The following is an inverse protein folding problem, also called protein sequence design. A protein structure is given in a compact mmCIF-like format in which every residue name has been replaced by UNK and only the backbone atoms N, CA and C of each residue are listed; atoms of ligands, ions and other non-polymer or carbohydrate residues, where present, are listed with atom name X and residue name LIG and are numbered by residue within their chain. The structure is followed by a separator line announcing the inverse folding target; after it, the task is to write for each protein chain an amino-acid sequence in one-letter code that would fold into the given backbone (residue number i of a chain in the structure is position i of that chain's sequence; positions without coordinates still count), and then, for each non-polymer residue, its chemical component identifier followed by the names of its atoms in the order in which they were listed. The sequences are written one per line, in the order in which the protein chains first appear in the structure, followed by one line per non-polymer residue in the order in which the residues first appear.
data_IF_713436397069
#
_entry.id   IF_713436397069
#
_cell.length_a   1.000
_cell.length_b   1.000
_cell.length_c   1.000
_cell.angle_alpha   90.00
_cell.angle_beta   90.00
_cell.angle_gamma   90.00
#
_symmetry.space_group_name_H-M   'P 1'
#
loop_
_entity.id
_entity.type
_entity.pdbx_description
1 polymer ?
#
# COMPACT_ATOMS: atom_id res chain seq x y z
N UNK A 1 22.13 2.34 -16.06
CA UNK A 1 22.90 1.61 -15.19
C UNK A 1 22.13 0.02 -15.39
N UNK A 2 23.27 -1.01 -16.08
CA UNK A 2 22.37 -2.41 -16.13
C UNK A 2 22.81 -2.64 -14.95
N UNK A 3 21.79 -3.62 -14.56
CA UNK A 3 22.67 -4.60 -13.42
C UNK A 3 24.49 -5.44 -13.64
N UNK A 4 24.82 -5.87 -14.46
CA UNK A 4 26.10 -6.25 -14.80
C UNK A 4 27.06 -5.17 -14.74
N UNK A 5 26.77 -3.69 -14.82
CA UNK A 5 27.22 -2.43 -14.86
C UNK A 5 27.46 -1.99 -13.16
N UNK A 6 26.11 -2.56 -12.35
CA UNK A 6 26.28 -1.81 -10.79
C UNK A 6 27.40 -3.28 -10.61
N UNK A 7 27.06 -4.62 -10.78
CA UNK A 7 27.35 -5.45 -9.93
C UNK A 7 28.87 -5.14 -10.13
N UNK A 8 29.36 -4.76 -11.23
CA UNK A 8 31.00 -4.42 -11.36
C UNK A 8 31.46 -3.15 -10.70
N UNK A 9 30.83 -2.14 -10.63
CA UNK A 9 30.95 -0.80 -10.07
C UNK A 9 30.91 -0.89 -7.83
N UNK A 10 29.92 -2.20 -8.08
CA UNK A 10 29.80 -2.40 -6.55
C UNK A 10 31.25 -3.30 -6.09
N UNK A 11 31.39 -4.19 -6.90
CA UNK A 11 33.16 -4.39 -7.01
C UNK A 11 34.31 -3.72 -6.69
N UNK A 12 34.14 -2.56 -7.63
CA UNK A 12 35.29 -1.55 -7.98
C UNK A 12 35.49 -0.76 -6.71
N UNK A 13 33.68 -0.34 -5.82
CA UNK A 13 34.00 0.55 -4.55
C UNK A 13 34.64 -0.33 -3.92
N UNK A 14 34.39 -1.87 -3.64
CA UNK A 14 34.80 -2.75 -2.86
C UNK A 14 36.79 -2.61 -2.47
N UNK A 15 36.99 -1.94 -3.66
CA UNK A 15 38.90 -1.79 -3.83
C UNK A 15 39.45 -0.94 -2.89
N UNK A 16 38.69 0.14 -2.64
CA UNK A 16 39.29 1.43 -2.35
C UNK A 16 38.89 1.89 -1.01
N UNK A 17 39.51 0.90 -0.08
CA UNK A 17 39.91 1.33 1.20
C UNK A 17 38.56 1.69 2.36
N UNK A 18 39.20 1.19 3.57
CA UNK A 18 39.44 1.14 5.15
C UNK A 18 38.25 0.07 5.63
N UNK A 19 38.66 -0.75 6.26
CA UNK A 19 38.11 -1.23 7.50
C UNK A 19 36.86 -1.83 7.69
N UNK A 20 36.32 -2.86 7.05
CA UNK A 20 35.16 -3.17 7.49
C UNK A 20 34.76 -4.61 8.03
N UNK A 21 34.35 -5.16 9.04
CA UNK A 21 33.72 -6.57 9.25
C UNK A 21 34.52 -7.72 8.07
N UNK A 22 35.20 -8.50 8.73
CA UNK A 22 34.83 -9.85 8.03
C UNK A 22 33.22 -9.90 7.09
N UNK A 23 33.29 -9.78 5.36
CA UNK A 23 31.97 -10.05 5.02
C UNK A 23 31.86 -9.42 4.10
N UNK A 24 30.67 -9.81 3.14
CA UNK A 24 30.32 -9.33 1.58
C UNK A 24 30.22 -7.69 1.36
N UNK A 25 29.59 -7.14 2.37
CA UNK A 25 29.53 -5.35 2.40
C UNK A 25 28.61 -5.38 3.26
N UNK A 26 28.13 -3.82 3.86
CA UNK A 26 27.50 -3.11 4.93
C UNK A 26 26.37 -2.81 3.87
N UNK A 27 24.97 -2.82 4.93
CA UNK A 27 24.10 -2.12 4.26
C UNK A 27 23.20 -2.15 5.10
N UNK A 28 22.62 -0.60 4.82
CA UNK A 28 21.80 0.20 5.67
C UNK A 28 20.35 -0.15 5.07
N UNK A 29 19.44 -0.51 6.06
CA UNK A 29 17.70 -0.38 5.40
C UNK A 29 17.22 0.39 6.72
N UNK A 30 16.13 1.38 5.88
CA UNK A 30 15.12 2.05 6.82
C UNK A 30 13.88 2.22 5.92
N UNK A 31 12.62 2.38 6.45
CA UNK A 31 11.54 2.53 6.10
C UNK A 31 11.07 3.85 6.41
N UNK A 32 11.09 4.40 5.60
CA UNK A 32 10.88 6.21 5.96
C UNK A 32 9.78 6.76 6.32
N UNK A 33 10.45 8.02 7.27
CA UNK A 33 9.32 8.93 7.93
C UNK A 33 7.78 8.57 7.35
N UNK A 34 7.16 8.06 8.31
CA UNK A 34 5.56 8.36 8.27
C UNK A 34 5.64 6.75 7.59
N UNK A 35 6.21 5.96 7.85
CA UNK A 35 5.73 4.37 6.97
C UNK A 35 6.16 3.46 8.00
N UNK A 36 5.16 2.92 8.32
CA UNK A 36 5.36 1.49 9.17
C UNK A 36 5.24 0.44 9.19
N UNK A 37 5.42 -0.06 7.59
CA UNK A 37 4.92 -1.31 6.67
C UNK A 37 6.70 -1.54 6.19
N UNK A 38 7.05 -2.68 6.90
CA UNK A 38 8.41 -3.06 6.77
C UNK A 38 8.98 -4.61 6.07
N UNK A 39 7.61 -5.23 5.90
CA UNK A 39 7.63 -6.63 5.72
C UNK A 39 8.48 -7.22 4.26
N UNK A 40 8.55 -6.04 3.28
CA UNK A 40 9.19 -6.01 2.14
C UNK A 40 10.82 -5.90 2.42
N UNK A 41 10.93 -5.12 3.82
CA UNK A 41 12.17 -4.39 3.72
C UNK A 41 13.18 -5.58 4.51
N UNK A 42 11.85 -5.85 5.63
CA UNK A 42 12.96 -7.21 6.44
C UNK A 42 13.32 -8.17 5.46
N UNK A 43 12.68 -8.85 4.66
CA UNK A 43 12.69 -10.13 3.88
C UNK A 43 14.23 -9.91 2.80
N UNK A 44 14.19 -8.55 2.65
CA UNK A 44 15.24 -8.02 2.21
C UNK A 44 17.06 -7.76 2.79
N UNK A 45 16.28 -7.57 4.22
CA UNK A 45 17.26 -8.11 4.98
C UNK A 45 17.46 -8.78 5.58
N UNK A 46 16.61 -9.78 5.12
CA UNK A 46 16.82 -12.09 6.01
C UNK A 46 18.01 -12.03 4.71
N UNK A 47 17.87 -12.22 3.23
CA UNK A 47 18.32 -12.41 1.84
C UNK A 47 19.39 -11.82 2.22
N UNK A 48 19.73 -10.84 2.26
CA UNK A 48 21.42 -10.27 2.45
C UNK A 48 22.40 -10.64 3.64
N UNK A 49 21.49 -10.89 4.76
CA UNK A 49 22.47 -11.75 5.76
C UNK A 49 22.74 -13.04 5.18
N UNK A 50 21.87 -13.83 5.11
CA UNK A 50 22.02 -15.05 4.20
C UNK A 50 23.41 -15.24 3.75
N UNK A 51 23.39 -14.29 3.14
CA UNK A 51 24.50 -13.94 1.78
C UNK A 51 25.66 -13.64 2.23
N UNK A 52 25.80 -13.06 3.38
CA UNK A 52 26.90 -12.58 4.51
C UNK A 52 26.93 -10.99 4.04
N UNK A 53 25.98 -10.42 3.96
CA UNK A 53 26.04 -8.98 4.19
C UNK A 53 25.83 -8.50 5.33
N UNK A 54 26.71 -7.82 6.57
CA UNK A 54 25.90 -7.01 7.55
C UNK A 54 24.89 -5.92 7.64
N UNK A 55 23.52 -6.09 8.03
CA UNK A 55 22.68 -5.27 7.55
C UNK A 55 22.27 -4.50 8.89
N UNK A 56 22.33 -3.22 8.76
CA UNK A 56 21.96 -2.92 9.86
C UNK A 56 20.63 -1.97 9.53
N UNK A 57 19.52 -2.55 10.29
CA UNK A 57 18.14 -2.51 9.72
C UNK A 57 17.83 -1.29 11.06
N UNK A 58 17.71 -0.11 10.30
CA UNK A 58 16.42 1.21 11.44
C UNK A 58 15.44 1.23 11.96
N UNK A 59 14.76 0.01 11.10
CA UNK A 59 13.02 -0.27 11.49
C UNK A 59 12.37 1.03 10.83
N UNK A 60 11.25 1.53 11.24
CA UNK A 60 10.29 2.12 10.33
C UNK A 60 9.69 3.63 11.15
N UNK A 61 9.24 4.37 10.31
CA UNK A 61 9.36 5.72 10.43
C UNK A 61 10.19 6.55 10.72
N UNK A 62 11.64 6.29 9.93
CA UNK A 62 12.91 6.86 10.41
C UNK A 62 13.25 8.01 9.78
N UNK A 63 13.45 9.50 10.08
CA UNK A 63 13.39 10.43 9.85
C UNK A 63 15.01 10.86 8.79
N UNK A 64 14.98 11.42 8.10
CA UNK A 64 15.93 12.05 7.14
C UNK A 64 17.56 11.79 7.98
N UNK A 65 17.29 13.02 9.16
CA UNK A 65 18.14 13.33 9.96
C UNK A 65 19.14 12.05 10.91
N UNK A 66 17.96 10.95 10.99
CA UNK A 66 18.60 9.56 11.59
C UNK A 66 19.43 8.65 10.40
N UNK A 67 18.62 8.53 9.42
CA UNK A 67 19.19 7.67 8.75
C UNK A 67 21.11 8.22 8.04
N UNK A 68 20.46 9.75 7.94
CA UNK A 68 22.22 10.59 7.52
C UNK A 68 22.81 10.14 9.25
N UNK A 69 22.85 10.18 10.13
CA UNK A 69 23.60 9.97 11.28
C UNK A 69 24.00 8.45 11.46
N UNK A 70 23.38 7.29 10.85
CA UNK A 70 23.79 6.34 10.89
C UNK A 70 24.31 5.75 9.46
N UNK A 71 24.04 6.49 8.44
CA UNK A 71 25.11 6.29 7.39
C UNK A 71 26.35 7.13 7.71
N UNK A 72 26.90 7.92 8.34
CA UNK A 72 28.05 8.60 8.94
C UNK A 72 28.61 7.83 9.67
N UNK A 73 27.83 7.15 10.55
CA UNK A 73 28.07 5.99 12.26
C UNK A 73 28.45 4.79 10.93
N UNK A 74 27.82 4.15 10.70
CA UNK A 74 28.26 2.40 10.04
C UNK A 74 28.87 2.73 8.90
N UNK A 75 28.59 3.86 7.81
CA UNK A 75 29.79 3.98 6.71
C UNK A 75 29.50 2.90 5.98
N UNK A 76 27.94 2.95 5.44
CA UNK A 76 27.65 1.31 4.29
C UNK A 76 27.92 1.55 2.90
N UNK A 77 28.22 0.41 2.50
CA UNK A 77 28.50 0.51 1.05
C UNK A 77 27.09 0.41 0.12
N UNK A 78 26.03 0.81 0.93
CA UNK A 78 24.83 0.46 0.23
C UNK A 78 23.53 1.35 1.21
N UNK A 79 22.93 1.72 0.79
CA UNK A 79 21.72 2.33 1.49
C UNK A 79 20.63 1.62 1.03
N UNK A 80 19.08 1.57 1.82
CA UNK A 80 17.85 0.45 0.95
C UNK A 80 16.72 1.60 1.74
N UNK A 81 16.38 2.17 1.26
CA UNK A 81 14.67 3.18 1.74
C UNK A 81 13.51 2.14 1.10
N UNK A 82 12.67 1.99 2.11
CA UNK A 82 11.38 1.14 2.12
C UNK A 82 10.43 1.79 2.07
N UNK A 83 9.06 2.13 1.18
CA UNK A 83 7.94 2.66 1.39
C UNK A 83 6.43 1.79 0.76
N UNK A 84 5.71 1.89 1.43
CA UNK A 84 3.99 1.18 0.92
C UNK A 84 3.13 2.23 0.21
N UNK A 85 2.99 3.18 0.86
CA UNK A 85 1.88 4.44 1.04
C UNK A 85 2.44 5.31 0.00
N UNK A 86 1.53 6.24 -0.43
CA UNK A 86 1.91 6.90 -1.45
C UNK A 86 2.81 8.43 -0.72
N UNK A 87 2.65 8.66 0.16
CA UNK A 87 3.28 9.50 1.23
C UNK A 87 4.57 9.53 1.21
N UNK A 88 4.79 7.65 1.17
CA UNK A 88 6.54 7.41 1.14
C UNK A 88 7.49 8.19 0.08
N UNK A 89 6.76 8.09 -0.71
CA UNK A 89 7.45 8.79 -1.64
C UNK A 89 8.44 9.83 -1.76
N UNK A 90 7.49 10.82 -1.20
CA UNK A 90 7.86 12.01 -1.01
C UNK A 90 8.91 12.06 0.40
N UNK A 91 8.53 11.45 1.25
CA UNK A 91 9.69 11.29 2.46
C UNK A 91 10.96 10.28 1.32
N UNK A 92 10.98 9.62 0.73
CA UNK A 92 12.11 9.05 0.07
C UNK A 92 12.72 10.19 -0.86
N UNK A 93 12.12 11.44 -1.67
CA UNK A 93 13.04 12.33 -2.14
C UNK A 93 13.43 13.09 -0.86
N UNK A 94 12.92 13.65 -0.21
CA UNK A 94 13.42 14.41 1.11
C UNK A 94 14.59 13.63 1.18
N UNK A 95 14.82 12.24 1.91
CA UNK A 95 15.79 11.89 2.61
C UNK A 95 16.82 11.81 1.05
N UNK A 96 17.14 11.39 0.10
CA UNK A 96 17.34 11.70 -0.76
C UNK A 96 18.08 12.95 -1.36
N UNK A 97 17.50 13.80 -0.84
CA UNK A 97 17.95 15.46 -1.23
C UNK A 97 19.01 15.62 -0.11
N UNK A 98 18.15 15.04 1.29
CA UNK A 98 19.34 15.70 2.89
C UNK A 98 20.70 14.89 2.66
N UNK A 99 20.59 13.30 2.07
CA UNK A 99 21.81 13.05 1.87
C UNK A 99 22.57 13.51 0.86
N UNK A 100 22.23 14.03 -0.41
CA UNK A 100 23.61 14.48 -1.42
C UNK A 100 23.48 16.03 -1.16
N UNK A 101 22.69 17.13 -0.56
CA UNK A 101 23.25 17.85 0.19
C UNK A 101 24.31 18.15 1.44
N UNK A 102 24.64 16.98 1.89
CA UNK A 102 25.84 17.30 3.09
C UNK A 102 26.67 16.11 2.26
N UNK A 103 26.73 15.69 0.40
CA UNK A 103 27.62 15.26 0.01
C UNK A 103 27.93 13.57 0.02
N UNK A 104 27.04 12.75 0.58
CA UNK A 104 26.66 11.49 1.05
C UNK A 104 26.49 11.11 -0.97
N UNK A 105 27.40 10.18 -1.03
CA UNK A 105 27.17 9.51 -2.93
C UNK A 105 26.75 7.68 -2.99
N UNK A 106 27.02 7.33 -1.39
CA UNK A 106 26.38 5.97 -0.71
C UNK A 106 25.53 5.61 -2.42
N UNK A 107 25.58 4.35 -2.81
CA UNK A 107 24.12 3.90 -3.75
C UNK A 107 23.06 3.72 -3.06
N UNK A 108 22.37 3.97 -3.62
CA UNK A 108 20.91 3.78 -3.00
C UNK A 108 19.43 2.74 -3.46
N UNK A 109 19.55 2.12 -2.73
CA UNK A 109 18.31 0.74 -3.45
C UNK A 109 16.92 1.64 -2.27
N UNK A 110 16.05 1.96 -4.12
CA UNK A 110 14.49 2.47 -3.44
C UNK A 110 14.01 0.99 -3.94
N UNK A 111 13.11 0.39 -2.66
CA UNK A 111 11.61 -0.61 -3.10
C UNK A 111 10.73 -0.83 -2.22
N UNK A 112 9.76 -1.24 -1.88
CA UNK A 112 8.37 -1.41 -1.46
C UNK A 112 7.48 -0.58 -2.52
N UNK A 113 6.02 -0.73 -2.26
CA UNK A 113 4.74 -0.82 -3.31
C UNK A 113 4.81 0.13 -3.31
N UNK A 114 4.75 1.60 -2.81
CA UNK A 114 4.66 3.00 -4.11
C UNK A 114 5.71 2.88 -4.56
N UNK A 115 6.79 2.50 -4.73
CA UNK A 115 7.74 2.55 -5.92
C UNK A 115 7.87 1.52 -7.06
N UNK A 116 7.57 2.56 -8.17
CA UNK A 116 8.12 2.09 -9.52
C UNK A 116 9.57 2.59 -10.05
N UNK A 117 9.30 1.69 -11.16
CA UNK A 117 10.54 2.06 -11.82
C UNK A 117 10.65 3.29 -11.95
N UNK A 118 9.75 3.71 -12.90
CA UNK A 118 9.23 5.15 -13.58
C UNK A 118 9.54 6.48 -12.83
N UNK A 119 8.95 6.15 -11.23
CA UNK A 119 9.17 6.74 -10.15
C UNK A 119 10.66 7.57 -9.37
N UNK A 120 11.23 5.88 -9.68
CA UNK A 120 12.76 5.89 -9.37
C UNK A 120 13.53 6.60 -9.52
N UNK A 121 13.08 6.66 -11.28
CA UNK A 121 13.72 7.06 -12.33
C UNK A 121 13.50 8.41 -12.38
N UNK A 122 12.64 8.52 -12.37
CA UNK A 122 12.01 10.57 -13.06
C UNK A 122 11.94 11.38 -11.79
N UNK A 123 11.32 10.34 -10.22
CA UNK A 123 10.74 11.68 -9.85
C UNK A 123 12.22 11.61 -8.29
N UNK A 124 12.88 10.63 -7.69
CA UNK A 124 13.87 10.07 -7.03
C UNK A 124 15.51 10.44 -7.32
N UNK A 125 15.94 9.73 -8.76
CA UNK A 125 17.05 9.56 -8.86
C UNK A 125 17.69 11.37 -9.16
N UNK A 126 17.39 11.94 -9.55
CA UNK A 126 17.36 13.23 -10.49
C UNK A 126 17.83 14.46 -9.06
N UNK A 127 17.11 13.98 -7.57
CA UNK A 127 17.76 14.44 -6.00
C UNK A 127 18.90 13.95 -5.91
N UNK A 128 19.19 13.07 -6.73
CA UNK A 128 20.67 12.37 -5.75
C UNK A 128 22.08 12.55 -6.44
N UNK A 129 23.28 12.72 -6.14
CA UNK A 129 24.42 13.11 -7.08
C UNK A 129 24.92 11.43 -6.95
N UNK A 130 24.99 10.35 -5.86
CA UNK A 130 25.22 9.52 -5.81
C UNK A 130 24.29 7.87 -7.00
N UNK A 131 24.16 6.83 -7.14
CA UNK A 131 23.51 6.17 -8.38
C UNK A 131 22.33 6.07 -7.23
N UNK A 132 21.16 5.75 -7.92
CA UNK A 132 20.12 5.59 -7.46
C UNK A 132 19.50 4.23 -7.96
N UNK A 133 18.76 3.15 -7.73
CA UNK A 133 18.36 1.96 -8.30
C UNK A 133 17.27 1.19 -7.81
N UNK A 134 16.60 0.48 -8.02
CA UNK A 134 15.01 0.16 -8.29
C UNK A 134 15.55 -1.12 -7.30
N UNK A 135 15.20 -1.92 -6.38
CA UNK A 135 15.32 -3.12 -6.05
C UNK A 135 14.48 -4.40 -6.54
N UNK A 136 14.15 -3.92 -7.71
CA UNK A 136 13.38 -5.36 -8.69
C UNK A 136 14.43 -5.53 -9.47
N UNK A 137 15.64 -5.15 -9.78
CA UNK A 137 16.97 -5.67 -10.16
C UNK A 137 17.84 -6.53 -9.29
N UNK A 138 17.37 -6.81 -8.08
CA UNK A 138 18.02 -7.75 -7.54
C UNK A 138 17.31 -9.39 -7.00
N UNK A 139 15.77 -9.06 -7.50
CA UNK A 139 14.81 -9.95 -7.58
C UNK A 139 15.34 -10.95 -8.89
N UNK A 140 15.58 -10.68 -9.70
CA UNK A 140 15.85 -11.65 -11.03
C UNK A 140 17.36 -12.37 -10.64
N UNK A 141 17.76 -12.11 -9.82
CA UNK A 141 19.22 -12.72 -9.06
C UNK A 141 18.24 -13.83 -7.96
N UNK A 142 17.19 -13.52 -7.37
CA UNK A 142 16.77 -14.70 -6.42
C UNK A 142 15.52 -15.82 -6.67
N UNK A 143 15.86 -16.29 -8.19
CA UNK A 143 14.28 -16.92 -8.46
C UNK A 143 14.34 -18.37 -7.88
N UNK A 144 15.67 -19.15 -7.80
CA UNK A 144 15.67 -20.16 -6.95
C UNK A 144 15.36 -20.27 -5.44
N UNK A 145 15.79 -19.18 -4.60
CA UNK A 145 15.12 -18.82 -3.05
C UNK A 145 13.65 -18.56 -2.84
N UNK A 146 13.53 -17.59 -4.02
CA UNK A 146 12.11 -17.41 -3.50
C UNK A 146 10.89 -18.20 -4.08
N UNK A 147 11.29 -20.14 -4.79
CA UNK A 147 10.61 -21.17 -4.40
C UNK A 147 10.66 -21.54 -3.36
N UNK A 148 11.80 -21.37 -2.45
CA UNK A 148 11.65 -22.32 -1.05
C UNK A 148 11.41 -21.17 -0.43
N UNK A 149 11.36 -20.28 -0.42
CA UNK A 149 10.28 -18.86 0.60
C UNK A 149 8.96 -19.39 0.41
N UNK A 150 8.68 -19.57 -0.98
CA UNK A 150 7.03 -19.85 -1.33
C UNK A 150 6.72 -20.82 -0.76
N UNK A 151 7.22 -21.87 -1.28
CA UNK A 151 7.06 -23.40 -0.48
C UNK A 151 7.00 -23.35 1.13
N UNK A 152 7.99 -22.67 2.20
CA UNK A 152 7.74 -22.18 3.35
C UNK A 152 6.16 -21.79 3.46
N UNK A 153 5.94 -20.66 3.11
CA UNK A 153 5.10 -19.61 3.35
C UNK A 153 3.84 -20.66 3.01
N UNK A 154 4.01 -21.89 2.18
CA UNK A 154 2.64 -22.46 2.05
C UNK A 154 2.45 -23.77 3.36
N UNK A 155 3.57 -23.71 3.44
CA UNK A 155 3.30 -24.76 4.48
C UNK A 155 3.19 -24.09 6.25
N UNK A 156 3.30 -22.72 6.62
CA UNK A 156 2.83 -22.22 7.22
C UNK A 156 1.25 -21.71 7.29
N UNK A 157 0.96 -21.23 5.98
CA UNK A 157 -0.52 -21.40 5.87
C UNK A 157 -1.28 -22.90 6.02
N UNK A 158 -0.74 -23.72 5.94
CA UNK A 158 -1.43 -24.86 6.00
C UNK A 158 -1.21 -24.71 7.74
N UNK A 159 0.00 -24.78 8.49
CA UNK A 159 -0.12 -25.21 10.17
C UNK A 159 -0.92 -23.87 10.49
N UNK A 160 -1.21 -22.59 10.09
CA UNK A 160 -2.13 -21.82 10.14
C UNK A 160 -3.24 -22.43 10.21
N UNK A 161 -3.88 -22.79 9.23
CA UNK A 161 -5.73 -23.50 8.95
C UNK A 161 -6.07 -24.97 9.59
N UNK A 162 -4.27 -25.39 10.03
CA UNK A 162 -5.22 -26.98 11.10
C UNK A 162 -5.19 -26.73 12.41
N UNK A 163 -4.42 -25.29 12.62
CA UNK A 163 -4.34 -24.73 14.09
C UNK A 163 -5.15 -23.84 13.95
N UNK A 164 -6.35 -23.53 13.49
CA UNK A 164 -6.85 -22.03 13.74
C UNK A 164 -6.08 -20.82 14.57
N UNK A 165 -4.90 -20.90 14.08
CA UNK A 165 -4.33 -19.92 15.10
C UNK A 165 -4.32 -18.22 14.75
N UNK A 166 -5.18 -18.12 13.44
CA UNK A 166 -5.10 -16.86 13.01
C UNK A 166 -7.05 -17.14 12.81
N UNK A 167 -7.64 -15.94 13.14
CA UNK A 167 -9.00 -15.64 13.09
C UNK A 167 -9.54 -14.79 11.46
N UNK A 168 -10.11 -14.96 10.58
CA UNK A 168 -10.71 -14.44 9.58
C UNK A 168 -11.91 -13.33 10.05
N UNK A 169 -11.94 -12.13 9.86
CA UNK A 169 -13.55 -11.58 9.56
C UNK A 169 -13.30 -10.28 8.79
N UNK A 170 -14.85 -10.10 8.67
CA UNK A 170 -15.28 -9.13 7.37
C UNK A 170 -16.15 -9.04 7.69
N UNK A 171 -16.64 -7.77 7.13
CA UNK A 171 -18.05 -6.68 7.13
C UNK A 171 -18.59 -6.20 5.87
N UNK A 172 -19.40 -6.62 5.12
CA UNK A 172 -19.86 -5.57 4.05
C UNK A 172 -20.98 -4.94 4.73
N UNK A 173 -20.93 -3.98 3.76
CA UNK A 173 -22.32 -2.72 4.05
C UNK A 173 -22.94 -2.49 2.64
N UNK A 174 -23.81 -2.33 2.58
CA UNK A 174 -24.51 -1.20 1.26
C UNK A 174 -25.42 -0.56 1.95
N UNK A 175 -25.94 0.60 1.19
CA UNK A 175 -26.55 1.69 1.33
C UNK A 175 -26.80 2.51 0.47
N UNK A 176 -28.26 3.32 0.22
CA UNK A 176 -28.63 3.97 -0.41
C UNK A 176 -27.66 4.89 -0.73
N UNK A 177 -26.91 5.52 -1.80
CA UNK A 177 -26.35 6.84 -2.06
C UNK A 177 -26.75 7.61 -3.44
N UNK A 178 -26.40 8.36 -3.50
CA UNK A 178 -26.20 9.77 -4.66
C UNK A 178 -25.53 10.56 -4.52
N UNK A 179 -24.69 10.93 -5.53
CA UNK A 179 -23.51 11.93 -6.24
C UNK A 179 -24.30 13.32 -5.40
N UNK A 180 -23.72 14.18 -5.06
CA UNK A 180 -23.50 15.42 -5.46
C UNK A 180 -22.40 15.91 -5.19
N UNK A 181 -22.28 16.54 -6.28
CA UNK A 181 -21.24 17.42 -7.21
C UNK A 181 -20.20 16.29 -7.01
N UNK A 182 -18.91 16.42 -6.65
CA UNK A 182 -17.65 16.25 -6.50
C UNK A 182 -17.83 14.34 -5.02
N UNK A 183 -19.36 14.61 -4.24
CA UNK A 183 -19.35 14.04 -3.20
C UNK A 183 -20.20 13.08 -3.41
N UNK A 184 -20.32 12.01 -2.58
CA UNK A 184 -21.50 10.55 -1.98
C UNK A 184 -22.33 10.98 -1.12
N UNK A 185 -23.64 11.24 -1.30
CA UNK A 185 -24.10 11.54 -0.09
C UNK A 185 -24.79 9.52 0.13
N UNK A 186 -24.07 9.53 1.29
CA UNK A 186 -24.91 7.92 2.38
C UNK A 186 -26.42 8.23 2.32
N UNK A 187 -27.93 7.53 1.95
CA UNK A 187 -29.14 8.08 2.74
C UNK A 187 -29.16 6.71 3.38
N UNK A 188 -30.33 7.29 4.38
CA UNK A 188 -30.87 6.47 5.21
C UNK A 188 -31.60 5.36 4.61
N UNK A 189 -32.13 4.13 4.88
CA UNK A 189 -32.92 2.92 4.44
C UNK A 189 -34.00 3.85 3.82
N UNK A 190 -34.60 4.20 3.95
CA UNK A 190 -35.60 5.10 3.79
C UNK A 190 -35.63 6.02 2.61
N UNK A 191 -34.54 6.69 2.62
CA UNK A 191 -33.72 7.16 1.52
C UNK A 191 -34.04 8.76 1.67
N UNK A 192 -34.09 9.16 2.88
CA UNK A 192 -35.01 10.94 2.86
C UNK A 192 -34.20 11.21 4.03
N UNK A 193 -32.67 10.66 4.68
CA UNK A 193 -32.02 11.41 5.26
C UNK A 193 -30.64 11.08 5.37
N UNK A 194 -29.92 12.15 4.80
CA UNK A 194 -28.17 11.87 4.30
C UNK A 194 -27.53 11.67 6.08
N UNK A 195 -26.89 10.46 6.13
CA UNK A 195 -25.91 9.99 7.44
C UNK A 195 -24.71 9.68 7.35
N UNK A 196 -24.04 10.06 6.16
CA UNK A 196 -22.89 10.70 5.72
C UNK A 196 -22.68 10.69 4.83
N UNK A 197 -21.43 11.46 4.24
CA UNK A 197 -20.75 11.94 3.42
C UNK A 197 -19.04 11.21 2.92
N UNK A 198 -18.87 10.90 1.38
CA UNK A 198 -17.75 10.65 1.08
C UNK A 198 -17.37 11.85 0.21
N UNK A 199 -16.11 12.23 0.90
CA UNK A 199 -16.14 13.38 0.17
C UNK A 199 -15.16 12.88 -1.27
N UNK A 200 -15.51 13.06 -2.32
CA UNK A 200 -14.15 13.19 -3.38
C UNK A 200 -13.61 14.37 -4.27
N UNK A 201 -12.39 14.22 -4.54
CA UNK A 201 -11.55 14.85 -5.10
C UNK A 201 -11.42 15.01 -6.56
N UNK A 202 -11.29 15.69 -7.74
CA UNK A 202 -11.47 15.43 -8.91
C UNK A 202 -10.27 15.76 -9.94
N UNK A 203 -9.73 15.24 -10.35
CA UNK A 203 -8.67 15.33 -11.21
C UNK A 203 -8.67 16.42 -11.94
N UNK A 204 -7.81 16.96 -12.16
CA UNK A 204 -6.96 18.65 -12.88
C UNK A 204 -6.35 18.73 -13.61
N UNK A 205 -5.28 17.75 -13.46
CA UNK A 205 -4.28 17.50 -14.72
C UNK A 205 -4.65 17.56 -16.34
N UNK A 206 -4.23 17.89 -16.84
CA UNK A 206 -4.37 17.72 -18.39
C UNK A 206 -4.32 16.97 -19.03
N UNK A 207 -5.12 16.63 -19.73
CA UNK A 207 -5.26 14.57 -20.14
C UNK A 207 -4.65 15.41 -21.35
N UNK A 208 -3.85 14.42 -22.10
CA UNK A 208 -3.36 14.47 -23.42
C UNK A 208 -4.21 13.90 -24.60
N UNK A 209 -5.70 13.57 -24.39
CA UNK A 209 -6.62 13.68 -25.17
C UNK A 209 -7.81 15.07 -24.34
N UNK A 210 -8.25 15.53 -25.45
CA UNK A 210 -9.04 16.55 -24.73
C UNK A 210 -10.45 16.15 -24.53
N UNK A 211 -10.84 14.69 -24.90
CA UNK A 211 -12.07 13.85 -24.90
C UNK A 211 -12.42 13.21 -23.65
N UNK A 212 -10.80 13.05 -23.15
CA UNK A 212 -10.78 12.39 -21.83
C UNK A 212 -11.66 12.76 -20.11
N UNK A 213 -12.00 12.26 -19.99
CA UNK A 213 -13.17 12.56 -18.61
C UNK A 213 -12.16 13.41 -17.41
N UNK A 214 -12.59 14.19 -16.52
CA UNK A 214 -11.30 13.87 -15.48
C UNK A 214 -12.24 13.62 -14.17
N UNK A 215 -11.87 12.23 -13.58
CA UNK A 215 -12.73 11.48 -13.14
C UNK A 215 -12.78 12.16 -11.63
N UNK A 216 -13.76 11.92 -10.83
CA UNK A 216 -14.15 11.75 -9.62
C UNK A 216 -14.70 10.83 -9.34
N UNK A 217 -14.62 9.85 -7.94
CA UNK A 217 -15.44 8.79 -7.21
C UNK A 217 -16.85 9.05 -7.45
N UNK A 218 -17.50 10.23 -6.87
CA UNK A 218 -18.81 10.98 -7.25
C UNK A 218 -19.25 10.05 -8.46
N UNK A 219 -18.79 10.26 -9.94
CA UNK A 219 -18.96 10.32 -11.42
C UNK A 219 -19.46 8.79 -11.42
N UNK A 220 -19.10 7.66 -10.62
CA UNK A 220 -19.88 6.33 -10.69
C UNK A 220 -21.11 6.10 -9.49
N UNK A 221 -21.68 7.28 -9.12
CA UNK A 221 -22.60 7.26 -8.46
C UNK A 221 -23.78 7.65 -9.15
N UNK A 222 -25.22 7.93 -9.32
CA UNK A 222 -26.39 8.47 -9.89
C UNK A 222 -26.11 9.09 -8.86
N UNK A 223 -26.73 10.95 -10.11
CA UNK A 223 -27.26 12.26 -8.97
C UNK A 223 -28.86 11.75 -8.58
N UNK A 224 -28.83 12.90 -7.26
CA UNK A 224 -30.60 12.23 -6.50
C UNK A 224 -31.48 13.12 -8.47
N UNK A 225 -32.64 12.36 -8.80
CA UNK A 225 -33.51 11.57 -7.92
C UNK A 225 -32.97 9.91 -8.34
N UNK A 226 -32.24 9.58 -9.12
CA UNK A 226 -32.04 8.45 -9.67
C UNK A 226 -31.82 7.30 -8.72
N UNK A 227 -32.35 6.61 -7.93
CA UNK A 227 -31.94 5.45 -6.87
C UNK A 227 -30.65 5.25 -7.36
N UNK A 228 -29.34 5.02 -6.36
CA UNK A 228 -28.30 4.18 -6.65
C UNK A 228 -27.84 3.86 -5.17
N UNK A 229 -26.53 3.23 -5.43
CA UNK A 229 -26.01 2.59 -3.92
C UNK A 229 -24.63 2.39 -4.29
N UNK A 230 -24.23 2.76 -2.66
CA UNK A 230 -22.33 2.43 -2.61
C UNK A 230 -22.43 1.08 -1.41
N UNK A 231 -21.45 0.47 -2.01
CA UNK A 231 -20.91 -0.74 -0.84
C UNK A 231 -19.80 -0.74 -0.29
N UNK A 232 -19.83 -1.04 0.82
CA UNK A 232 -18.06 -1.11 1.26
C UNK A 232 -18.12 -2.46 1.74
N UNK A 233 -16.33 -3.12 1.91
CA UNK A 233 -16.18 -3.90 2.61
C UNK A 233 -14.63 -3.51 3.80
N UNK A 234 -14.54 -4.05 4.54
CA UNK A 234 -13.56 -3.98 5.61
C UNK A 234 -13.69 -5.74 6.11
N UNK A 235 -12.29 -6.23 5.62
CA UNK A 235 -11.97 -7.46 6.07
C UNK A 235 -10.04 -7.32 6.42
N UNK A 236 -10.09 -8.76 7.54
CA UNK A 236 -8.91 -8.99 8.29
C UNK A 236 -8.78 -10.55 8.48
N UNK A 237 -7.53 -10.66 8.50
CA UNK A 237 -6.93 -12.62 9.18
C UNK A 237 -5.68 -12.23 9.98
N UNK A 238 -5.72 -10.57 10.65
CA UNK A 238 -5.09 -10.51 11.72
C UNK A 238 -5.01 -10.82 13.00
N UNK A 239 -6.27 -11.12 13.16
CA UNK A 239 -6.40 -11.40 14.93
C UNK A 239 -6.20 -12.70 15.19
N UNK A 240 -5.06 -12.80 16.35
CA UNK A 240 -3.97 -13.78 16.56
C UNK A 240 -2.33 -13.66 16.35
N UNK A 241 -2.17 -12.90 15.09
CA UNK A 241 -1.04 -12.76 14.70
C UNK A 241 0.08 -11.94 15.42
N UNK A 242 -0.25 -11.13 15.95
CA UNK A 242 0.80 -11.09 17.17
C UNK A 242 1.16 -11.98 18.02
N UNK A 243 0.15 -12.59 19.18
CA UNK A 243 0.66 -13.92 19.50
C UNK A 243 1.38 -14.93 19.25
N UNK A 244 0.79 -14.85 17.66
CA UNK A 244 1.62 -16.21 17.05
C UNK A 244 3.08 -15.88 16.62
N UNK A 245 3.33 -14.55 15.70
CA UNK A 245 4.74 -13.65 16.18
C UNK A 245 5.62 -13.83 17.37
N UNK A 246 4.80 -13.15 18.47
CA UNK A 246 5.55 -13.83 19.91
C UNK A 246 5.85 -15.48 20.21
N UNK A 247 5.18 -16.08 19.64
CA UNK A 247 5.70 -17.33 19.91
C UNK A 247 7.02 -17.75 19.06
N UNK A 248 7.01 -17.15 18.11
CA UNK A 248 8.50 -17.60 17.23
C UNK A 248 9.71 -16.68 17.48
N UNK A 249 9.23 -15.52 18.45
CA UNK A 249 10.24 -14.14 18.73
C UNK A 249 11.63 -14.93 18.73
N UNK A 250 11.91 -16.00 19.08
CA UNK A 250 13.72 -16.61 18.85
C UNK A 250 14.06 -17.14 17.56
N UNK A 251 13.11 -16.76 16.67
CA UNK A 251 13.05 -16.95 15.32
C UNK A 251 12.47 -16.11 14.17
N UNK A 252 13.93 -15.10 14.04
CA UNK A 252 12.92 -13.98 13.10
C UNK A 252 11.99 -14.17 11.87
N UNK A 253 12.91 -15.16 11.23
CA UNK A 253 12.68 -15.76 10.04
C UNK A 253 11.25 -16.18 9.91
N UNK A 254 10.53 -17.01 11.05
CA UNK A 254 9.70 -17.64 11.34
C UNK A 254 8.37 -16.87 11.21
N UNK A 255 8.82 -14.82 11.89
CA UNK A 255 8.25 -14.55 12.35
C UNK A 255 7.73 -14.06 11.15
N UNK A 256 8.56 -13.35 10.45
CA UNK A 256 8.54 -13.43 8.44
C UNK A 256 7.28 -14.09 7.55
N UNK A 257 7.71 -15.34 8.05
CA UNK A 257 6.50 -16.19 7.14
C UNK A 257 5.33 -16.02 7.87
N UNK A 258 5.15 -16.51 8.80
CA UNK A 258 3.62 -15.56 9.49
C UNK A 258 3.20 -14.19 9.49
N UNK A 259 4.20 -13.63 8.98
CA UNK A 259 3.15 -12.21 8.65
C UNK A 259 2.92 -11.51 7.15
N UNK A 260 4.22 -12.63 6.17
CA UNK A 260 3.67 -12.86 4.93
C UNK A 260 2.61 -13.80 5.04
N UNK A 261 2.53 -14.91 5.42
CA UNK A 261 0.87 -15.84 4.86
C UNK A 261 -0.32 -15.17 5.48
N UNK A 262 -0.19 -14.32 6.84
CA UNK A 262 -1.14 -13.18 7.11
C UNK A 262 -1.80 -12.35 6.19
N UNK A 263 -0.76 -11.93 5.32
CA UNK A 263 -0.83 -10.56 4.17
C UNK A 263 -1.40 -11.65 3.12
N UNK A 264 -1.05 -12.84 2.31
CA UNK A 264 -1.93 -13.44 1.39
C UNK A 264 -3.05 -13.87 2.22
N UNK A 265 -3.02 -14.47 3.33
CA UNK A 265 -4.76 -14.36 3.21
C UNK A 265 -5.74 -12.92 3.63
N UNK A 266 -5.26 -12.24 3.79
CA UNK A 266 -5.93 -11.33 4.04
C UNK A 266 -6.67 -10.51 2.53
N UNK A 267 -5.26 -10.76 1.79
CA UNK A 267 -5.81 -10.37 0.30
C UNK A 267 -6.69 -11.58 -0.54
N UNK A 268 -6.46 -12.51 -0.03
CA UNK A 268 -7.21 -13.81 -0.60
C UNK A 268 -8.57 -13.45 -0.35
N UNK A 269 -9.13 -13.09 1.16
CA UNK A 269 -10.38 -13.04 2.12
C UNK A 269 -11.11 -11.75 1.41
N UNK A 270 -9.66 -10.50 1.00
CA UNK A 270 -10.59 -9.54 0.26
C UNK A 270 -10.85 -9.79 -1.12
N UNK A 271 -10.11 -10.31 -2.12
CA UNK A 271 -10.49 -10.84 -3.54
C UNK A 271 -11.97 -11.94 -3.12
N UNK A 272 -12.37 -12.74 -2.37
CA UNK A 272 -12.98 -13.77 -2.02
C UNK A 272 -14.16 -13.51 -2.05
N UNK A 273 -14.41 -11.96 -0.36
CA UNK A 273 -15.64 -11.21 -0.59
C UNK A 273 -15.75 -10.40 -1.12
N UNK A 274 -15.15 -9.67 -2.51
CA UNK A 274 -15.18 -8.93 -3.30
C UNK A 274 -16.19 -9.59 -4.51
N UNK A 275 -16.04 -11.17 -4.90
CA UNK A 275 -16.54 -11.90 -5.76
C UNK A 275 -17.73 -12.40 -4.95
N UNK A 276 -17.89 -12.51 -3.69
CA UNK A 276 -19.22 -12.68 -3.52
C UNK A 276 -20.04 -11.36 -3.32
N UNK A 277 -19.71 -9.92 -3.30
CA UNK A 277 -20.40 -8.58 -3.47
C UNK A 277 -20.90 -8.96 -4.92
N UNK A 278 -19.93 -9.01 -5.69
CA UNK A 278 -20.75 -9.32 -7.23
C UNK A 278 -21.35 -9.97 -7.79
N UNK A 279 -21.55 -11.29 -7.21
CA UNK A 279 -22.18 -12.84 -7.65
C UNK A 279 -23.26 -12.83 -6.86
N UNK A 280 -23.52 -11.99 -5.61
CA UNK A 280 -24.21 -13.18 -4.47
C UNK A 280 -25.00 -11.53 -3.71
N UNK A 281 -24.42 -10.70 -3.50
CA UNK A 281 -24.95 -9.22 -2.27
C UNK A 281 -25.61 -8.98 -3.45
N UNK A 282 -24.61 -8.39 -4.79
CA UNK A 282 -25.47 -6.91 -5.92
C UNK A 282 -25.85 -7.53 -6.86
N UNK A 283 -25.08 -8.27 -7.68
CA UNK A 283 -25.99 -9.42 -8.61
C UNK A 283 -26.32 -10.68 -8.40
N UNK A 284 -27.39 -11.18 -7.99
CA UNK A 284 -28.65 -12.39 -6.90
C UNK A 284 -28.36 -13.08 -8.12
N UNK A 285 -28.66 -12.38 -9.60
CA UNK A 285 -29.29 -13.33 -10.71
C UNK A 285 -28.20 -13.56 -11.36
N UNK A 286 -26.85 -13.66 -11.14
CA UNK A 286 -25.74 -14.14 -11.77
C UNK A 286 -24.99 -15.67 -11.16
N UNK A 287 -24.67 -16.76 -11.31
CA UNK A 287 -25.01 -18.08 -10.87
C UNK A 287 -23.75 -18.18 -10.20
N UNK A 288 -23.50 -18.55 -9.08
CA UNK A 288 -21.91 -18.59 -8.33
C UNK A 288 -20.86 -19.40 -8.58
N UNK A 289 -19.89 -18.87 -9.12
CA UNK A 289 -18.77 -19.21 -9.69
C UNK A 289 -18.34 -21.27 -8.69
N UNK A 290 -18.19 -22.06 -9.67
CA UNK A 290 -18.17 -23.33 -9.49
C UNK A 290 -16.37 -23.67 -9.71
N UNK A 291 -16.05 -22.65 -10.50
CA UNK A 291 -14.22 -22.83 -10.62
C UNK A 291 -12.93 -22.86 -9.42
N UNK A 292 -12.55 -24.24 -9.14
CA UNK A 292 -11.66 -23.54 -8.24
C UNK A 292 -10.06 -22.80 -9.19
N UNK A 293 -10.22 -22.40 -10.16
CA UNK A 293 -9.15 -21.39 -10.24
C UNK A 293 -9.61 -19.75 -10.33
N UNK A 294 -9.31 -19.46 -9.12
CA UNK A 294 -9.30 -17.82 -8.53
C UNK A 294 -7.59 -17.79 -9.47
N UNK A 295 -7.54 -17.23 -10.37
CA UNK A 295 -6.40 -16.50 -10.81
C UNK A 295 -6.13 -15.16 -10.32
N UNK A 296 -4.91 -15.53 -9.52
CA UNK A 296 -4.18 -14.39 -8.45
C UNK A 296 -3.18 -13.71 -8.84
N UNK A 297 -3.70 -12.41 -9.98
CA UNK A 297 -2.77 -11.56 -10.37
C UNK A 297 -2.51 -10.64 -9.38
N UNK A 298 -1.69 -10.94 -8.58
CA UNK A 298 -1.55 -9.91 -7.84
C UNK A 298 -0.59 -8.37 -8.69
N UNK A 299 -0.93 -7.62 -8.98
CA UNK A 299 0.26 -6.30 -9.22
C UNK A 299 0.50 -6.48 -10.42
N UNK A 300 -0.87 -5.93 -11.59
CA UNK A 300 -0.49 -5.28 -12.59
C UNK A 300 -1.76 -5.12 -12.86
N UNK A 301 -3.09 -3.73 -12.58
CA UNK A 301 -3.77 -3.80 -13.88
C UNK A 301 -3.31 -3.31 -15.18
N UNK A 302 -3.00 -4.35 -15.43
CA UNK A 302 -3.28 -4.17 -17.31
C UNK A 302 -4.49 -4.91 -17.72
N UNK A 303 -5.13 -4.00 -18.18
CA UNK A 303 -6.65 -3.90 -18.46
C UNK A 303 -6.92 -5.19 -19.77
N UNK A 304 -6.74 -6.17 -19.52
CA UNK A 304 -7.03 -7.34 -20.68
C UNK A 304 -8.15 -8.70 -20.30
N UNK A 305 -7.58 -8.45 -18.19
CA UNK A 305 -8.25 -10.24 -17.92
C UNK A 305 -9.57 -9.75 -17.35
N UNK A 306 -10.07 -8.89 -17.03
CA UNK A 306 -11.78 -8.31 -16.69
C UNK A 306 -12.47 -9.69 -16.81
N UNK A 307 -12.59 -10.28 -15.89
CA UNK A 307 -13.79 -11.58 -15.96
C UNK A 307 -15.12 -10.79 -15.93
N UNK A 308 -16.16 -10.85 -16.84
CA UNK A 308 -17.33 -10.65 -16.57
C UNK A 308 -17.94 -10.52 -15.22
N UNK A 309 -17.96 -9.29 -15.00
CA UNK A 309 -18.39 -9.09 -13.59
C UNK A 309 -18.09 -7.61 -12.98
N UNK A 310 -19.03 -7.10 -13.48
CA UNK A 310 -18.99 -5.40 -13.54
C UNK A 310 -18.76 -5.03 -12.03
N UNK A 311 -17.63 -3.77 -12.01
CA UNK A 311 -18.21 -3.06 -10.58
C UNK A 311 -16.12 -3.33 -9.96
N UNK A 312 -15.80 -2.36 -9.53
CA UNK A 312 -14.41 -1.81 -8.69
C UNK A 312 -14.74 -1.71 -7.20
N UNK A 313 -13.70 -2.43 -6.68
CA UNK A 313 -13.16 -1.67 -5.49
C UNK A 313 -12.05 -0.89 -5.27
N UNK A 314 -12.89 0.57 -4.73
CA UNK A 314 -12.20 1.40 -4.38
C UNK A 314 -11.17 1.61 -3.03
N UNK A 315 -10.39 2.53 -2.73
CA UNK A 315 -9.90 2.34 -1.07
C UNK A 315 -9.70 3.63 -0.77
N UNK A 316 -10.39 4.59 0.57
CA UNK A 316 -9.95 5.51 1.07
C UNK A 316 -7.86 5.18 1.30
N UNK A 317 -7.03 5.94 1.20
CA UNK A 317 -5.68 6.11 0.89
C UNK A 317 -4.87 5.47 0.08
N UNK A 318 -6.05 5.05 -1.20
CA UNK A 318 -5.21 4.92 -2.40
C UNK A 318 -5.18 6.27 -3.30
N UNK A 319 -4.33 6.26 -4.80
CA UNK A 319 -4.76 7.43 -5.67
C UNK A 319 -6.01 7.70 -6.05
N UNK A 320 -7.30 7.05 -5.75
CA UNK A 320 -8.56 7.52 -5.87
C UNK A 320 -9.10 8.49 -4.67
N UNK A 321 -8.54 8.28 -3.93
CA UNK A 321 -9.19 8.71 -3.01
C UNK A 321 -7.95 8.97 -1.72
N UNK A 322 -7.20 10.22 -2.14
CA UNK A 322 -5.59 9.89 -1.20
C UNK A 322 -6.03 10.56 0.01
N UNK A 323 -7.07 10.86 0.90
CA UNK A 323 -7.56 11.47 1.85
C UNK A 323 -7.81 10.07 2.84
N UNK A 324 -6.81 10.08 3.78
CA UNK A 324 -7.01 8.82 4.39
C UNK A 324 -7.96 9.02 5.41
N UNK A 325 -8.65 10.00 5.70
CA UNK A 325 -9.29 10.41 6.70
C UNK A 325 -11.04 10.21 6.60
N UNK A 326 -11.07 9.79 5.22
CA UNK A 326 -12.07 9.48 4.62
C UNK A 326 -12.71 7.83 5.20
N UNK A 327 -11.37 7.01 5.83
CA UNK A 327 -11.23 5.61 6.82
C UNK A 327 -12.38 6.16 7.98
N UNK A 328 -12.09 7.00 8.39
CA UNK A 328 -12.98 7.71 9.57
C UNK A 328 -14.68 7.40 8.96
N UNK A 329 -15.17 8.19 8.33
CA UNK A 329 -16.39 8.14 7.75
C UNK A 329 -16.81 6.75 7.54
N UNK A 330 -16.05 6.25 6.66
CA UNK A 330 -15.96 4.80 6.62
C UNK A 330 -16.35 3.79 7.88
N UNK A 331 -15.25 3.67 8.75
CA UNK A 331 -15.62 3.29 10.05
C UNK A 331 -16.72 3.53 10.77
N UNK A 332 -17.52 4.67 11.21
CA UNK A 332 -18.36 5.23 11.22
C UNK A 332 -20.13 4.78 11.12
N UNK A 333 -20.23 5.19 9.04
CA UNK A 333 -21.12 4.27 8.55
C UNK A 333 -21.27 3.25 8.36
N UNK A 334 -20.25 2.34 8.71
CA UNK A 334 -20.37 0.76 8.32
C UNK A 334 -20.34 0.22 10.17
N UNK A 335 -20.17 0.88 10.66
CA UNK A 335 -20.07 0.28 12.14
C UNK A 335 -18.88 -0.81 12.75
N UNK A 336 -17.61 -0.60 11.42
CA UNK A 336 -16.67 -1.38 11.72
C UNK A 336 -16.20 -1.90 12.92
N UNK A 337 -15.48 -1.08 13.62
CA UNK A 337 -15.13 -1.50 14.37
C UNK A 337 -15.97 -2.35 15.65
N UNK A 338 -17.36 -2.26 16.08
CA UNK A 338 -17.98 -3.08 16.99
C UNK A 338 -18.10 -4.31 15.84
N UNK A 339 -18.94 -4.29 14.84
CA UNK A 339 -19.12 -5.34 14.40
C UNK A 339 -17.91 -6.59 13.64
N UNK A 340 -16.49 -6.17 13.75
CA UNK A 340 -15.52 -7.07 13.42
C UNK A 340 -14.42 -6.97 14.77
N UNK A 341 -14.41 -5.78 14.98
CA UNK A 341 -13.32 -5.25 16.46
C UNK A 341 -12.14 -5.02 15.27
N UNK A 342 -12.06 -4.50 14.18
CA UNK A 342 -11.17 -3.86 13.42
C UNK A 342 -11.42 -2.51 13.56
N UNK A 343 -10.13 -1.69 14.48
CA UNK A 343 -9.90 -0.72 14.48
C UNK A 343 -9.00 0.36 13.85
N UNK A 344 -9.29 1.42 14.13
CA UNK A 344 -8.49 2.50 13.07
C UNK A 344 -7.24 3.45 14.34
N UNK A 345 -6.25 3.22 14.19
CA UNK A 345 -5.30 3.21 15.05
C UNK A 345 -5.54 5.64 15.24
N UNK A 346 -5.02 6.25 15.82
CA UNK A 346 -5.01 7.42 16.06
C UNK A 346 -3.88 8.19 14.81
N UNK A 347 -3.21 7.47 13.55
CA UNK A 347 -2.69 7.40 12.76
C UNK A 347 -3.63 7.33 11.77
N UNK A 348 -4.74 7.15 11.53
CA UNK A 348 -5.69 6.44 10.78
C UNK A 348 -5.14 4.81 9.77
N UNK A 349 -4.18 4.08 10.78
CA UNK A 349 -4.01 3.24 10.20
C UNK A 349 -5.05 1.54 10.78
N UNK A 350 -4.53 0.49 9.95
CA UNK A 350 -5.70 -0.41 11.04
C UNK A 350 -5.30 -1.57 11.49
N UNK A 351 -5.93 -1.45 12.97
CA UNK A 351 -5.33 -2.66 13.60
C UNK A 351 -6.59 -3.57 13.72
N UNK A 352 -6.29 -4.99 13.43
CA UNK A 352 -4.92 -5.63 12.79
C UNK A 352 -4.27 -5.11 11.66
N UNK A 353 -2.92 -4.97 12.01
CA UNK A 353 -2.18 -4.75 10.51
C UNK A 353 -2.58 -5.18 9.23
N UNK A 354 -2.52 -6.21 9.41
CA UNK A 354 -3.07 -7.28 8.20
C UNK A 354 -4.70 -6.97 8.02
N UNK A 355 -5.10 -5.84 7.25
CA UNK A 355 -6.53 -5.67 6.78
C UNK A 355 -6.41 -4.64 5.83
N UNK A 356 -7.53 -4.91 4.80
CA UNK A 356 -7.85 -4.52 3.75
C UNK A 356 -9.73 -3.59 4.07
N UNK A 357 -9.27 -2.34 3.18
CA UNK A 357 -10.87 -1.67 3.11
C UNK A 357 -11.26 -1.44 1.51
N UNK A 358 -12.08 -1.40 1.20
CA UNK A 358 -12.83 -0.55 0.17
C UNK A 358 -14.13 -0.68 -0.07
N UNK A 359 -14.16 0.94 -0.74
CA UNK A 359 -15.53 1.09 -1.48
C UNK A 359 -15.88 0.78 -2.41
N UNK A 360 -17.17 -0.16 -2.97
CA UNK A 360 -17.72 -1.02 -3.77
C UNK A 360 -18.29 -0.08 -4.59
N UNK A 361 -18.42 -0.21 -6.16
CA UNK A 361 -19.14 0.39 -7.40
C UNK A 361 -19.39 -0.24 -7.78
N UNK A 362 -20.44 -0.02 -8.81
CA UNK A 362 -21.65 -1.11 -9.46
C UNK A 362 -21.03 -0.96 -11.17
N UNK A 363 -20.87 0.59 -11.25
CA UNK A 363 -21.38 1.23 -12.50
C UNK A 363 -20.26 0.68 -13.55
N UNK A 364 -20.59 -0.07 -14.36
CA UNK A 364 -19.96 -1.21 -15.74
C UNK A 364 -18.65 0.10 -16.01
N UNK A 365 -18.57 1.21 -16.44
CA UNK A 365 -17.50 2.62 -16.71
C UNK A 365 -16.45 2.87 -15.38
N UNK A 366 -16.83 2.11 -14.30
CA UNK A 366 -15.82 2.59 -13.15
C UNK A 366 -14.65 2.22 -13.33
N UNK A 367 -13.35 2.75 -13.01
CA UNK A 367 -12.36 2.33 -13.36
C UNK A 367 -11.42 3.31 -12.29
N UNK A 368 -10.23 1.87 -12.13
CA UNK A 368 -9.42 2.36 -11.37
C UNK A 368 -8.64 3.99 -11.88
N UNK A 369 -8.58 5.08 -11.37
CA UNK A 369 -7.37 6.41 -11.39
C UNK A 369 -6.71 6.93 -10.22
N UNK A 370 -5.85 7.62 -10.72
CA UNK A 370 -5.22 8.90 -9.72
C UNK A 370 -5.98 9.93 -10.04
N UNK A 371 -6.32 10.52 -8.99
CA UNK A 371 -6.77 12.44 -8.95
C UNK A 371 -5.16 13.33 -9.28
N UNK A 372 -4.58 12.77 -8.63
CA UNK A 372 -2.93 13.26 -8.84
C UNK A 372 -3.31 15.31 -8.33
N UNK A 373 -2.26 15.60 -8.91
CA UNK A 373 -2.04 17.31 -8.18
C UNK A 373 -3.46 17.72 -8.46
N UNK A 374 -4.07 18.71 -7.85
CA UNK A 374 -5.58 19.80 -7.69
C UNK A 374 -4.39 20.93 -7.52
N UNK A 375 -5.18 21.77 -7.76
CA UNK A 375 -5.32 23.17 -7.94
C UNK A 375 -6.09 24.01 -6.25
N UNK A 376 -5.34 24.93 -6.04
CA UNK A 376 -5.57 25.64 -4.50
C UNK A 376 -7.08 25.56 -4.64
N UNK A 377 -7.94 26.35 -5.52
CA UNK A 377 -9.34 26.77 -5.56
C UNK A 377 -10.24 25.26 -4.88
N UNK A 378 -10.01 24.02 -5.69
CA UNK A 378 -10.07 22.93 -5.19
C UNK A 378 -10.02 22.07 -3.64
N UNK A 379 -8.37 22.72 -3.47
CA UNK A 379 -8.49 22.46 -2.25
C UNK A 379 -9.09 23.53 -1.07
N UNK A 380 -9.50 24.42 -1.51
CA UNK A 380 -9.90 25.42 -0.28
C UNK A 380 -11.57 25.25 -0.52
N UNK A 381 -12.20 24.58 -1.67
CA UNK A 381 -13.52 23.76 -1.64
C UNK A 381 -13.46 22.53 -1.21
N UNK A 382 -13.04 21.85 -1.37
CA UNK A 382 -12.67 20.42 -0.37
C UNK A 382 -12.60 20.43 1.40
N UNK A 383 -11.85 21.77 1.44
CA UNK A 383 -11.31 22.07 3.26
C UNK A 383 -13.02 22.67 3.59
N UNK A 384 -13.75 23.66 3.02
CA UNK A 384 -14.98 23.76 3.01
C UNK A 384 -16.42 22.99 3.47
N UNK A 385 -16.18 22.04 2.09
CA UNK A 385 -17.12 20.94 2.13
C UNK A 385 -16.71 20.18 3.39
N UNK A 386 -15.80 19.46 3.79
CA UNK A 386 -15.71 18.75 5.09
C UNK A 386 -15.60 19.61 6.34
N UNK A 387 -15.62 20.96 6.22
CA UNK A 387 -15.88 21.85 7.79
C UNK A 387 -13.92 21.58 8.21
N UNK A 388 -13.18 22.10 7.93
CA UNK A 388 -12.13 21.61 8.20
C UNK A 388 -11.00 22.90 7.99
N UNK A 389 -9.82 23.10 8.66
CA UNK A 389 -9.02 24.05 8.37
C UNK A 389 -7.98 23.29 6.87
N UNK A 390 -8.18 24.49 5.88
CA UNK A 390 -6.70 24.26 4.49
C UNK A 390 -5.55 23.43 5.02
N UNK A 391 -5.38 24.16 6.11
CA UNK A 391 -3.48 23.85 6.55
C UNK A 391 -3.64 21.82 7.43
N UNK A 392 -4.56 21.60 7.68
CA UNK A 392 -5.10 20.38 8.33
C UNK A 392 -4.49 19.27 6.99
N UNK A 393 -5.50 19.81 5.76
CA UNK A 393 -5.69 18.71 4.48
C UNK A 393 -3.68 18.92 4.09
N UNK A 394 -3.05 19.75 4.30
CA UNK A 394 -1.68 19.77 3.62
C UNK A 394 -0.66 18.88 4.15
N UNK A 395 -1.19 19.20 6.06
CA UNK A 395 -0.33 18.64 7.14
C UNK A 395 -0.56 17.02 7.05
N UNK A 396 -1.71 16.21 6.45
CA UNK A 396 -2.21 15.33 6.74
C UNK A 396 -2.21 14.13 5.39
N UNK A 397 -2.76 14.55 4.71
CA UNK A 397 -3.51 13.63 3.56
C UNK A 397 -4.13 14.01 1.95
N UNK A 398 -3.16 15.42 1.65
CA UNK A 398 -3.11 15.47 0.12
C UNK A 398 -1.81 15.46 -0.40
#
# INVERSE_FOLDING_TARGET
MSLPQFLRRFSELKKNGKVQPSGAGTVLLATVNGDHYDMGKNLVASVLEAKGFFVVDLGVSVHADEIIKAVVEYNPDVIGLSGLIVPSLHQMVHTVKALSEIGIETPILIGGAATTKQNTIVNIAPHYSGPVLPVWMLLVLFGQEARKVMKEVLKVINEIIETKSLQARAIVWFSRANSHGDDIHILSPDGNTQTGTFYGLRQQQLKPNPTDPYYCISDFIAPAPIQDYIGGMVVSVGFGLEQLCMSAKNDPYRVHLYKSAAECLTGALAEKVHDQVKYVFWNPSTPPITSSTLSLELGEHTSSDLREGTGIRLAPCFPQQPDHTEMETMWRVMDVERMTGIKLTETLGMDPVMAVNGLLFSHPKAECFAVGPIADDQVCDYAERRGVAKKLLKDGLL
#
